data_IF_821042837936
#
_entry.id   IF_821042837936
#
_cell.length_a   1.000
_cell.length_b   1.000
_cell.length_c   1.000
_cell.angle_alpha   90.00
_cell.angle_beta   90.00
_cell.angle_gamma   90.00
#
_symmetry.space_group_name_H-M   'P 1'
#
loop_
_entity.id
_entity.type
_entity.pdbx_description
1 polymer ?
#
# COMPACT_ATOMS: atom_id res chain seq x y z
N UNK A 1 -14.39 -24.14 -17.00
CA UNK A 1 -14.20 -22.76 -18.33
C UNK A 1 -12.96 -22.87 -19.18
N UNK A 2 -12.31 -23.43 -20.51
CA UNK A 2 -11.19 -23.55 -21.51
C UNK A 2 -9.88 -22.40 -20.95
N UNK A 3 -10.22 -21.22 -20.55
CA UNK A 3 -9.09 -20.29 -19.99
C UNK A 3 -8.53 -20.40 -18.52
N UNK A 4 -9.18 -21.61 -17.59
CA UNK A 4 -8.46 -22.01 -16.63
C UNK A 4 -7.30 -23.13 -16.73
N UNK A 5 -7.40 -23.83 -18.06
CA UNK A 5 -5.89 -24.87 -18.28
C UNK A 5 -5.04 -23.87 -18.97
N UNK A 6 -5.45 -22.93 -20.01
CA UNK A 6 -4.33 -22.15 -20.75
C UNK A 6 -3.01 -21.46 -20.07
N UNK A 7 -3.76 -20.76 -18.78
CA UNK A 7 -2.73 -19.80 -18.14
C UNK A 7 -2.76 -20.14 -16.39
N UNK A 8 -1.62 -19.96 -15.65
CA UNK A 8 -1.32 -20.19 -14.70
C UNK A 8 -2.42 -19.40 -13.62
N UNK A 9 -2.90 -17.74 -13.90
CA UNK A 9 -3.18 -17.13 -13.62
C UNK A 9 -5.09 -16.45 -14.23
N UNK A 10 -5.99 -16.80 -13.93
CA UNK A 10 -7.33 -16.74 -15.24
C UNK A 10 -8.10 -15.92 -14.20
N UNK A 11 -8.55 -14.74 -13.82
CA UNK A 11 -9.18 -14.19 -13.20
C UNK A 11 -10.70 -14.02 -14.20
N UNK A 12 -10.71 -13.77 -15.12
CA UNK A 12 -11.46 -13.73 -16.70
C UNK A 12 -12.81 -13.97 -16.29
N UNK A 13 -13.88 -12.94 -15.78
CA UNK A 13 -15.10 -13.11 -15.34
C UNK A 13 -16.00 -13.76 -14.42
N UNK A 14 -15.16 -13.64 -13.29
CA UNK A 14 -15.58 -14.58 -12.16
C UNK A 14 -15.36 -14.19 -10.77
N UNK A 15 -17.09 -13.65 -10.84
CA UNK A 15 -16.93 -13.26 -9.17
C UNK A 15 -16.55 -14.45 -8.10
N UNK A 16 -16.61 -14.20 -6.64
CA UNK A 16 -17.07 -12.47 -5.83
C UNK A 16 -16.01 -11.95 -5.84
N UNK A 17 -15.69 -10.42 -5.86
CA UNK A 17 -15.01 -9.33 -6.08
C UNK A 17 -14.83 -8.42 -5.03
N UNK A 18 -13.77 -8.11 -4.28
CA UNK A 18 -12.98 -7.11 -3.68
C UNK A 18 -12.94 -5.90 -4.13
N UNK A 19 -14.21 -5.14 -3.99
CA UNK A 19 -14.36 -3.75 -4.81
C UNK A 19 -13.24 -2.67 -3.88
N UNK A 20 -12.47 -2.03 -4.35
CA UNK A 20 -11.55 -0.98 -3.73
C UNK A 20 -11.89 0.54 -4.03
N UNK A 21 -12.72 1.12 -3.54
CA UNK A 21 -12.51 2.75 -4.01
C UNK A 21 -12.03 3.80 -3.58
N UNK A 22 -12.13 5.46 -3.32
CA UNK A 22 -11.42 5.99 -2.73
C UNK A 22 -11.74 7.41 -3.47
N UNK A 23 -11.16 7.85 -2.78
CA UNK A 23 -10.76 9.75 -3.23
C UNK A 23 -9.30 9.78 -3.29
N UNK A 24 -8.17 9.98 -3.96
CA UNK A 24 -7.28 10.38 -4.50
C UNK A 24 -7.27 11.60 -4.19
N UNK A 25 -6.24 12.45 -3.58
CA UNK A 25 -6.09 13.85 -3.43
C UNK A 25 -5.41 14.26 -4.52
N UNK A 26 -5.64 15.84 -4.26
CA UNK A 26 -4.52 16.21 -5.54
C UNK A 26 -3.23 16.00 -6.23
N UNK A 27 -2.33 15.91 -6.95
CA UNK A 27 -0.67 15.89 -7.33
C UNK A 27 -0.97 14.26 -6.98
N UNK A 28 -2.08 13.57 -6.93
CA UNK A 28 -1.27 11.78 -6.53
C UNK A 28 -2.04 11.55 -7.36
N UNK A 29 -1.51 10.05 -7.03
CA UNK A 29 -2.25 9.22 -8.14
C UNK A 29 -2.47 7.56 -7.05
N UNK A 30 -3.43 6.85 -7.16
CA UNK A 30 -3.73 5.72 -6.16
C UNK A 30 -2.69 4.72 -7.39
N UNK A 31 -2.36 3.62 -6.09
CA UNK A 31 -2.08 2.26 -6.44
C UNK A 31 -2.88 1.34 -5.50
N UNK A 32 -3.38 0.02 -6.68
CA UNK A 32 -4.15 -0.98 -5.77
C UNK A 32 -3.42 -2.26 -6.10
N UNK A 33 -2.96 -3.00 -4.95
CA UNK A 33 -2.52 -4.30 -6.00
C UNK A 33 -3.24 -5.63 -4.68
N UNK A 34 -2.63 -6.73 -5.16
CA UNK A 34 -3.37 -7.84 -4.65
C UNK A 34 -2.07 -8.72 -4.83
N UNK A 35 -1.39 -9.72 -3.58
CA UNK A 35 -1.01 -11.38 -3.75
C UNK A 35 -2.05 -12.40 -3.70
N UNK A 36 -1.77 -12.81 -4.20
CA UNK A 36 -2.31 -14.45 -4.49
C UNK A 36 -1.59 -15.70 -3.88
N UNK A 37 -2.33 -16.47 -3.22
CA UNK A 37 -1.26 -17.33 -2.78
C UNK A 37 -1.67 -18.71 -3.52
N UNK A 38 -0.92 -19.92 -3.40
CA UNK A 38 -1.62 -21.54 -4.48
C UNK A 38 -1.04 -22.26 -3.19
N UNK A 39 -2.20 -22.95 -3.12
CA UNK A 39 -1.58 -24.72 -2.08
C UNK A 39 -1.11 -25.39 -3.37
N UNK A 40 -1.48 -25.28 -4.64
CA UNK A 40 -1.62 -26.31 -5.81
C UNK A 40 -0.52 -26.36 -6.43
N UNK A 41 -0.15 -24.63 -7.42
CA UNK A 41 1.04 -24.85 -7.34
C UNK A 41 2.27 -24.22 -6.02
N UNK A 42 3.41 -25.80 -6.12
CA UNK A 42 4.60 -25.76 -4.94
C UNK A 42 5.52 -24.88 -5.81
N UNK A 43 6.50 -24.41 -4.51
CA UNK A 43 7.59 -24.48 -5.25
C UNK A 43 8.44 -25.17 -4.08
N UNK A 44 10.02 -25.43 -4.17
CA UNK A 44 10.54 -25.86 -3.71
C UNK A 44 11.58 -25.17 -2.65
N UNK A 45 11.95 -25.30 -1.25
CA UNK A 45 12.82 -24.53 -0.29
C UNK A 45 13.24 -25.82 0.10
N UNK A 46 14.53 -25.00 0.66
CA UNK A 46 15.34 -26.23 1.11
C UNK A 46 15.81 -25.81 2.56
N UNK A 47 15.82 -26.49 3.85
CA UNK A 47 15.42 -25.98 5.28
C UNK A 47 16.66 -26.20 5.48
N UNK A 48 17.63 -25.64 7.06
CA UNK A 48 18.39 -25.69 7.37
C UNK A 48 19.17 -26.61 7.69
N UNK A 49 18.53 -28.02 7.57
CA UNK A 49 19.15 -29.54 7.37
C UNK A 49 19.54 -29.84 5.74
N UNK A 50 19.21 -28.70 4.67
CA UNK A 50 19.33 -29.43 2.86
C UNK A 50 18.29 -29.91 3.05
N UNK A 51 17.21 -30.33 3.43
CA UNK A 51 16.12 -31.13 3.19
C UNK A 51 15.54 -30.42 2.23
N UNK A 52 14.60 -30.75 0.81
CA UNK A 52 13.73 -29.80 0.66
C UNK A 52 12.32 -30.18 0.62
N UNK A 53 11.77 -29.08 0.60
CA UNK A 53 10.34 -28.92 1.14
C UNK A 53 9.38 -28.08 0.26
N UNK A 54 8.21 -28.45 0.05
CA UNK A 54 7.28 -27.85 -0.55
C UNK A 54 6.47 -26.82 -0.30
N UNK A 55 6.72 -25.38 -0.59
CA UNK A 55 6.13 -24.72 -0.17
C UNK A 55 4.96 -23.79 -0.84
N UNK A 56 3.67 -23.52 -0.37
CA UNK A 56 2.63 -22.36 -1.10
C UNK A 56 3.55 -21.25 -2.25
N UNK A 57 3.27 -21.04 -3.49
CA UNK A 57 3.81 -20.19 -4.42
C UNK A 57 2.94 -18.60 -4.30
N UNK A 58 3.01 -17.52 -4.26
CA UNK A 58 2.74 -16.65 -4.70
C UNK A 58 2.50 -15.53 -5.66
N UNK A 59 1.75 -14.69 -6.20
CA UNK A 59 1.89 -14.35 -7.74
C UNK A 59 1.30 -12.72 -7.16
N UNK A 60 1.99 -11.69 -7.14
CA UNK A 60 1.57 -10.33 -7.39
C UNK A 60 0.76 -9.73 -8.91
N UNK A 61 -0.22 -9.06 -8.09
CA UNK A 61 -1.40 -8.37 -9.00
C UNK A 61 -1.04 -6.87 -9.19
N UNK A 62 -1.00 -6.06 -10.24
CA UNK A 62 -0.71 -4.98 -9.93
C UNK A 62 -1.72 -4.43 -10.98
N UNK A 63 -2.48 -3.52 -10.64
CA UNK A 63 -3.85 -2.60 -11.41
C UNK A 63 -3.18 -1.49 -11.61
N UNK A 64 -3.48 -0.90 -13.04
CA UNK A 64 -2.92 0.02 -13.46
C UNK A 64 -4.25 0.95 -13.12
N UNK A 65 -4.83 2.05 -12.01
CA UNK A 65 -5.80 2.57 -11.39
C UNK A 65 -6.05 4.15 -11.47
N UNK A 66 -6.75 4.89 -12.66
CA UNK A 66 -7.04 5.97 -12.61
C UNK A 66 -7.87 6.72 -11.83
N UNK A 67 -7.71 7.96 -11.35
CA UNK A 67 -8.69 8.68 -10.33
C UNK A 67 -9.21 9.82 -11.32
N UNK A 68 -10.66 9.82 -11.20
CA UNK A 68 -10.57 10.74 -12.20
C UNK A 68 -10.39 12.83 -11.86
N UNK A 69 -9.75 13.07 -12.31
CA UNK A 69 -8.95 14.27 -12.56
C UNK A 69 -9.50 15.23 -11.43
N UNK A 70 -10.97 16.12 -11.42
CA UNK A 70 -11.81 16.40 -10.82
C UNK A 70 -12.36 16.55 -9.69
N UNK A 71 -12.45 15.20 -9.24
CA UNK A 71 -13.21 14.73 -7.84
C UNK A 71 -12.18 14.10 -7.18
N UNK A 72 -11.78 13.15 -8.02
CA UNK A 72 -10.14 12.86 -7.47
C UNK A 72 -10.66 11.04 -7.28
N UNK A 73 -11.75 10.48 -7.52
CA UNK A 73 -12.36 9.23 -7.04
C UNK A 73 -12.21 7.83 -8.49
N UNK A 74 -11.46 7.48 -7.69
CA UNK A 74 -11.21 6.02 -7.94
C UNK A 74 -11.65 4.12 -7.82
N UNK A 75 -11.65 3.94 -7.92
CA UNK A 75 -12.43 2.43 -8.38
C UNK A 75 -11.69 1.38 -8.81
N UNK A 76 -11.44 0.36 -8.50
CA UNK A 76 -10.92 -0.97 -8.77
C UNK A 76 -11.81 -2.14 -8.03
N UNK A 77 -11.22 -3.60 -8.76
CA UNK A 77 -11.69 -4.66 -8.46
C UNK A 77 -11.26 -5.80 -8.69
N UNK A 78 -10.94 -6.45 -7.37
CA UNK A 78 -9.60 -7.72 -7.30
C UNK A 78 -10.42 -8.96 -7.01
N UNK A 79 -10.28 -9.59 -7.70
CA UNK A 79 -11.60 -10.60 -7.49
C UNK A 79 -10.40 -12.13 -6.47
N UNK A 80 -11.73 -12.47 -5.90
CA UNK A 80 -11.44 -12.92 -4.86
C UNK A 80 -10.72 -14.47 -5.30
N UNK A 81 -10.93 -14.99 -6.25
CA UNK A 81 -10.30 -16.07 -6.62
C UNK A 81 -9.27 -15.44 -8.04
N UNK A 82 -8.26 -15.94 -7.99
CA UNK A 82 -7.43 -15.74 -9.64
C UNK A 82 -7.51 -16.89 -10.02
N UNK A 83 -8.36 -18.10 -9.94
CA UNK A 83 -8.28 -19.08 -11.38
C UNK A 83 -7.57 -19.56 -11.22
N UNK A 84 -7.70 -20.30 -12.64
CA UNK A 84 -6.49 -21.04 -13.83
C UNK A 84 -5.63 -22.11 -12.87
N UNK A 85 -4.67 -22.88 -13.23
CA UNK A 85 -4.63 -24.44 -13.06
C UNK A 85 -3.84 -24.18 -11.58
N UNK A 86 -3.40 -23.15 -11.22
CA UNK A 86 -2.48 -23.20 -9.91
C UNK A 86 -3.82 -22.87 -8.72
N UNK A 87 -4.90 -22.41 -9.29
CA UNK A 87 -6.31 -22.12 -8.39
C UNK A 87 -5.69 -21.22 -7.13
N UNK A 88 -5.16 -20.21 -7.66
CA UNK A 88 -4.95 -18.69 -7.22
C UNK A 88 -6.16 -18.26 -6.29
N UNK A 89 -5.81 -17.95 -4.92
CA UNK A 89 -6.97 -17.12 -3.92
C UNK A 89 -6.24 -16.12 -3.31
N UNK A 90 -7.06 -15.03 -3.32
CA UNK A 90 -6.36 -13.72 -2.87
C UNK A 90 -5.74 -13.70 -1.10
N UNK A 91 -5.02 -13.38 -1.47
CA UNK A 91 -4.45 -13.62 0.55
C UNK A 91 -4.22 -12.23 1.04
N UNK A 92 -3.99 -10.95 0.11
CA UNK A 92 -3.45 -9.71 0.80
C UNK A 92 -4.06 -8.59 -0.04
N UNK A 93 -5.11 -7.34 0.35
CA UNK A 93 -4.92 -6.26 -0.73
C UNK A 93 -4.48 -5.57 -0.48
N UNK A 94 -3.93 -4.33 -1.29
CA UNK A 94 -3.39 -3.15 -0.63
C UNK A 94 -3.82 -2.21 -1.52
N UNK A 95 -3.87 -0.73 -0.82
CA UNK A 95 -4.34 0.43 -1.66
C UNK A 95 -3.65 1.39 -0.86
N UNK A 96 -2.47 2.51 -1.41
CA UNK A 96 -1.55 3.28 -1.26
C UNK A 96 -1.98 4.55 -2.18
N UNK A 97 -1.56 5.95 -1.84
CA UNK A 97 -1.20 7.35 -3.10
C UNK A 97 -0.09 7.32 -2.82
N UNK A 98 0.54 8.11 -4.65
CA UNK A 98 1.66 8.75 -4.27
C UNK A 98 1.62 10.06 -5.08
N UNK A 99 2.59 10.88 -4.82
CA UNK A 99 3.10 12.03 -5.90
C UNK A 99 2.63 11.80 -7.45
N UNK A 100 2.38 12.49 -8.15
CA UNK A 100 2.29 12.49 -9.43
C UNK A 100 3.87 13.36 -9.78
N UNK A 101 3.83 14.57 -8.88
CA UNK A 101 4.11 15.94 -9.21
C UNK A 101 4.36 16.65 -7.80
N UNK A 102 5.36 17.22 -7.55
CA UNK A 102 5.99 17.46 -6.04
C UNK A 102 6.54 18.91 -6.83
N UNK A 103 6.14 19.32 -7.50
CA UNK A 103 7.23 21.03 -8.02
C UNK A 103 6.56 22.33 -7.06
N UNK A 104 5.03 21.95 -7.00
CA UNK A 104 4.45 22.50 -6.46
C UNK A 104 4.61 23.07 -5.39
N UNK A 105 5.11 21.71 -4.78
CA UNK A 105 5.68 22.16 -2.97
C UNK A 105 7.23 22.99 -3.20
N UNK A 106 7.98 22.12 -4.24
CA UNK A 106 9.63 22.87 -3.66
C UNK A 106 9.80 22.84 -5.39
N UNK A 107 10.63 23.93 -5.83
CA UNK A 107 11.65 23.90 -6.85
C UNK A 107 12.57 22.78 -6.55
N UNK A 108 12.61 22.03 -8.15
CA UNK A 108 14.13 21.12 -7.79
C UNK A 108 14.00 19.96 -7.39
N UNK A 109 12.75 20.09 -6.43
CA UNK A 109 12.66 18.73 -5.53
C UNK A 109 12.26 17.44 -6.66
N UNK A 110 12.52 16.13 -6.53
CA UNK A 110 12.02 15.20 -7.06
C UNK A 110 11.03 14.38 -6.09
N UNK A 111 10.51 13.55 -6.62
CA UNK A 111 9.63 12.42 -5.65
C UNK A 111 10.49 11.45 -5.17
N UNK A 112 10.76 10.77 -3.97
CA UNK A 112 11.41 9.45 -3.85
C UNK A 112 10.28 8.10 -4.40
N UNK A 113 11.06 7.83 -5.52
CA UNK A 113 10.33 6.77 -5.82
C UNK A 113 10.26 5.50 -5.14
N UNK A 114 9.31 4.83 -4.71
CA UNK A 114 8.67 3.70 -4.04
C UNK A 114 8.66 4.06 -2.17
N UNK A 115 8.66 5.81 -2.84
CA UNK A 115 8.02 6.38 -0.96
C UNK A 115 6.67 6.75 -1.43
N UNK A 116 5.71 5.67 -1.86
CA UNK A 116 4.27 6.20 -1.71
C UNK A 116 3.92 6.11 0.03
N UNK A 117 2.84 6.97 -0.25
CA UNK A 117 2.48 7.26 1.25
C UNK A 117 1.40 5.93 1.74
N UNK A 118 1.05 6.86 3.15
CA UNK A 118 0.55 5.54 4.34
C UNK A 118 -0.38 5.10 3.32
N UNK A 119 -0.40 3.86 3.78
CA UNK A 119 -1.42 3.09 2.67
C UNK A 119 -1.78 2.11 3.52
N UNK A 120 -2.85 1.18 3.14
CA UNK A 120 -3.48 0.20 3.95
C UNK A 120 -3.25 -1.40 3.43
N UNK A 121 -3.14 -2.40 4.15
CA UNK A 121 -3.12 -3.63 3.95
C UNK A 121 -4.24 -4.44 4.60
N UNK A 122 -5.03 -5.17 3.83
CA UNK A 122 -6.00 -6.16 4.03
C UNK A 122 -5.42 -7.76 4.14
N UNK A 123 -4.81 -8.50 5.23
CA UNK A 123 -4.99 -9.54 4.85
C UNK A 123 -6.29 -10.48 5.22
N UNK A 124 -6.71 -11.25 3.60
CA UNK A 124 -8.00 -11.88 3.78
C UNK A 124 -8.09 -13.82 4.31
N UNK A 125 -9.18 -13.20 4.93
CA UNK A 125 -9.60 -14.76 5.88
C UNK A 125 -8.75 -15.23 6.49
N UNK A 126 -8.17 -16.39 6.26
CA UNK A 126 -7.23 -17.02 6.89
C UNK A 126 -5.80 -16.80 6.48
N UNK A 127 -4.90 -15.40 5.94
CA UNK A 127 -4.27 -15.32 5.47
C UNK A 127 -3.44 -15.73 6.74
N UNK A 128 -1.74 -15.62 6.68
CA UNK A 128 -1.19 -16.14 8.12
C UNK A 128 -0.63 -14.60 8.64
N UNK A 129 -0.90 -14.78 9.67
CA UNK A 129 -0.33 -13.38 10.73
C UNK A 129 0.71 -13.47 11.17
N UNK A 130 1.03 -11.95 10.02
CA UNK A 130 2.14 -11.48 10.14
C UNK A 130 2.89 -10.42 10.76
N UNK A 131 1.48 -9.87 11.87
CA UNK A 131 1.90 -8.23 12.78
C UNK A 131 0.63 -8.85 13.66
N UNK A 132 1.12 -8.41 15.29
CA UNK A 132 0.42 -8.39 16.37
C UNK A 132 -0.43 -7.36 15.93
N UNK A 133 -0.68 -6.26 15.29
CA UNK A 133 -1.15 -5.19 15.00
C UNK A 133 -2.52 -4.85 14.01
N UNK A 134 -3.02 -5.83 13.86
CA UNK A 134 -3.48 -5.83 12.65
C UNK A 134 -5.76 -5.25 13.52
N UNK A 135 -5.63 -4.55 12.74
CA UNK A 135 -6.90 -4.11 13.25
C UNK A 135 -8.35 -5.09 12.61
N UNK A 136 -9.07 -6.01 13.51
CA UNK A 136 -10.43 -6.58 12.60
C UNK A 136 -11.54 -6.24 12.10
N UNK A 137 -11.87 -6.29 11.13
CA UNK A 137 -12.42 -6.17 9.92
C UNK A 137 -13.84 -6.50 9.35
N UNK A 138 -15.10 -6.59 9.25
CA UNK A 138 -15.40 -7.26 8.24
C UNK A 138 -16.17 -6.72 7.06
N UNK A 139 -16.20 -7.94 6.04
CA UNK A 139 -16.47 -7.36 4.65
C UNK A 139 -16.43 -6.31 4.14
N UNK A 140 -16.20 -4.93 5.10
CA UNK A 140 -15.84 -3.41 4.68
C UNK A 140 -15.01 -2.90 5.44
N UNK A 141 -14.06 -2.69 4.85
CA UNK A 141 -12.73 -1.69 5.81
C UNK A 141 -12.92 -0.31 5.11
N UNK A 142 -13.05 1.07 5.96
CA UNK A 142 -12.58 2.32 5.73
C UNK A 142 -11.90 2.91 6.32
N UNK A 143 -10.80 3.48 5.45
CA UNK A 143 -9.81 4.16 6.50
C UNK A 143 -9.50 5.55 5.55
N UNK A 144 -9.17 6.55 6.16
CA UNK A 144 -9.23 8.01 5.84
C UNK A 144 -7.77 8.65 7.16
N UNK A 145 -6.43 8.27 5.99
CA UNK A 145 -5.66 8.25 7.17
C UNK A 145 -5.23 10.29 6.76
N UNK A 146 -4.62 10.98 8.13
CA UNK A 146 -4.04 12.17 7.57
C UNK A 146 -2.33 11.86 7.06
N UNK A 147 -2.08 12.61 5.72
CA UNK A 147 -0.86 12.22 5.78
C UNK A 147 -0.36 13.71 5.05
N UNK A 148 0.75 14.11 5.17
CA UNK A 148 1.97 15.53 4.66
C UNK A 148 2.99 15.08 4.13
N UNK A 149 3.57 15.76 3.01
CA UNK A 149 4.45 15.77 2.74
C UNK A 149 5.29 16.22 3.51
N UNK A 150 6.62 15.03 2.95
CA UNK A 150 7.98 15.52 4.15
C UNK A 150 9.08 15.56 2.80
N UNK A 151 9.79 16.45 3.49
CA UNK A 151 11.10 17.24 2.55
C UNK A 151 11.88 16.36 2.80
N UNK A 152 12.92 15.44 2.18
CA UNK A 152 14.32 14.84 2.69
C UNK A 152 15.23 15.29 2.21
N UNK A 153 16.13 16.13 2.85
CA UNK A 153 17.46 16.84 2.46
C UNK A 153 18.57 15.58 2.88
N UNK A 154 19.16 15.10 1.48
CA UNK A 154 21.00 14.15 1.90
C UNK A 154 21.93 15.04 0.90
N UNK A 155 22.68 15.30 2.06
CA UNK A 155 23.89 15.64 1.34
C UNK A 155 24.20 15.36 0.30
N UNK A 156 24.75 16.41 -0.22
CA UNK A 156 25.27 15.95 -2.18
C UNK A 156 24.00 14.91 -2.83
N UNK A 157 22.72 15.14 -2.43
CA UNK A 157 22.07 13.88 -2.98
C UNK A 157 20.90 15.35 -3.63
N UNK A 158 19.77 15.13 -4.51
CA UNK A 158 18.61 15.96 -4.65
C UNK A 158 17.77 15.97 -3.82
N UNK A 159 16.73 16.86 -3.72
CA UNK A 159 15.82 17.15 -2.69
C UNK A 159 15.13 16.23 -2.61
N UNK A 160 14.26 15.52 -2.01
CA UNK A 160 13.70 14.51 -2.73
C UNK A 160 12.18 14.68 -1.56
N UNK A 161 10.93 14.57 -2.04
CA UNK A 161 9.35 14.36 -1.10
C UNK A 161 8.71 13.26 -1.32
N UNK A 162 8.34 12.94 -0.09
CA UNK A 162 7.55 12.02 -0.10
C UNK A 162 5.89 11.94 0.93
N UNK A 163 5.08 11.23 0.49
CA UNK A 163 3.97 11.06 1.93
C UNK A 163 4.48 10.30 2.51
N UNK A 164 3.84 10.81 4.45
CA UNK A 164 3.91 10.15 5.08
C UNK A 164 2.27 10.44 6.29
N UNK A 165 2.22 9.85 6.84
CA UNK A 165 0.93 9.68 7.80
C UNK A 165 1.68 9.07 8.84
N UNK A 166 0.79 8.55 9.92
CA UNK A 166 0.85 8.05 11.43
C UNK A 166 1.53 6.80 11.70
N UNK A 167 1.82 6.28 10.55
CA UNK A 167 2.18 4.73 10.06
C UNK A 167 2.14 4.67 8.40
N UNK A 168 3.29 3.74 8.12
CA UNK A 168 3.88 3.96 7.06
C UNK A 168 2.87 2.88 5.61
N UNK A 169 2.17 1.86 6.68
CA UNK A 169 1.31 1.01 6.53
C UNK A 169 0.37 0.93 7.36
N UNK A 170 -0.87 0.69 7.60
CA UNK A 170 -2.06 0.29 8.48
C UNK A 170 -2.60 -1.09 7.82
N UNK A 171 -2.33 -2.43 9.29
CA UNK A 171 -2.85 -3.65 8.56
C UNK A 171 -4.10 -3.78 9.30
N UNK A 172 -4.84 -4.56 8.24
CA UNK A 172 -6.40 -5.13 8.45
C UNK A 172 -6.25 -6.52 8.72
N UNK A 173 -7.37 -6.94 9.33
CA UNK A 173 -7.87 -8.26 9.26
C UNK A 173 -9.25 -8.35 8.72
N UNK A 174 -9.32 -8.88 6.69
CA UNK A 174 -10.30 -8.39 6.47
C UNK A 174 -10.79 -9.74 6.48
N UNK A 175 -12.16 -10.43 7.24
CA UNK A 175 -12.86 -11.71 7.06
C UNK A 175 -14.38 -11.16 5.90
N UNK A 176 -14.10 -12.18 5.33
CA UNK A 176 -15.53 -12.26 3.98
C UNK A 176 -16.36 -13.04 4.39
N UNK A 177 -17.64 -12.11 4.31
CA UNK A 177 -18.81 -13.40 4.26
C UNK A 177 -19.62 -13.28 3.21
N UNK A 178 -19.54 -14.69 2.43
CA UNK A 178 -20.18 -15.10 1.54
C UNK A 178 -21.51 -14.62 1.05
N UNK A 179 -21.69 -13.57 -0.04
CA UNK A 179 -23.09 -13.15 -0.23
C UNK A 179 -23.21 -11.50 0.29
N UNK A 180 -22.51 -11.36 0.69
CA UNK A 180 -22.21 -9.88 1.69
C UNK A 180 -21.38 -8.86 -0.15
N UNK A 181 -21.90 -7.76 0.30
CA UNK A 181 -20.49 -6.86 -0.62
C UNK A 181 -18.98 -6.68 0.69
N UNK A 182 -17.99 -6.90 -0.53
CA UNK A 182 -17.11 -6.87 0.02
C UNK A 182 -16.13 -5.34 -0.61
N UNK A 183 -16.09 -4.52 0.19
CA UNK A 183 -15.49 -3.16 0.30
C UNK A 183 -14.18 -3.06 0.88
N UNK A 184 -13.33 -2.11 0.33
CA UNK A 184 -12.15 -1.33 0.83
C UNK A 184 -12.42 0.37 0.49
N UNK A 185 -12.91 0.91 1.52
CA UNK A 185 -12.72 2.61 1.09
C UNK A 185 -11.60 3.31 1.66
N UNK A 186 -10.51 3.70 0.88
CA UNK A 186 -9.55 4.15 0.79
C UNK A 186 -9.51 6.00 0.65
N UNK A 187 -9.82 7.14 1.65
CA UNK A 187 -9.97 8.36 1.81
C UNK A 187 -8.86 9.49 2.27
N UNK A 188 -7.48 9.23 2.02
CA UNK A 188 -6.39 10.01 2.54
C UNK A 188 -6.92 11.34 2.39
N UNK A 189 -6.51 12.15 3.71
CA UNK A 189 -6.16 13.58 3.61
C UNK A 189 -5.38 14.36 3.71
N UNK A 190 -4.47 14.86 2.28
CA UNK A 190 -3.32 15.02 2.30
C UNK A 190 -3.43 16.90 2.81
N UNK A 191 -2.41 17.04 3.81
CA UNK A 191 -2.40 18.40 4.31
C UNK A 191 -1.18 18.84 4.12
N UNK A 192 -0.93 19.60 2.78
CA UNK A 192 0.36 20.29 2.17
C UNK A 192 0.40 21.59 2.95
N UNK A 193 0.05 21.96 3.96
CA UNK A 193 0.20 23.31 4.83
C UNK A 193 1.69 22.86 5.89
N UNK A 194 1.37 21.74 6.11
CA UNK A 194 2.42 21.32 7.29
C UNK A 194 3.48 20.39 6.17
N UNK A 195 4.89 20.67 6.33
CA UNK A 195 5.53 20.24 5.32
C UNK A 195 7.17 19.87 6.28
N UNK A 196 7.39 18.68 7.43
CA UNK A 196 8.08 18.47 7.67
C UNK A 196 9.79 18.35 7.19
N UNK A 197 10.71 18.16 7.76
CA UNK A 197 12.16 18.56 6.81
C UNK A 197 12.81 17.60 7.55
N UNK A 198 13.24 16.43 7.00
CA UNK A 198 14.54 15.84 7.06
C UNK A 198 15.58 15.88 6.56
N UNK A 199 16.79 15.91 7.41
CA UNK A 199 18.35 16.32 7.02
C UNK A 199 18.80 15.71 7.74
N UNK A 200 20.04 14.94 6.04
CA UNK A 200 20.61 13.60 6.49
C UNK A 200 22.07 14.49 6.17
N UNK A 201 22.62 14.92 7.25
CA UNK A 201 24.31 15.00 7.15
C UNK A 201 25.58 14.49 7.40
N UNK A 202 26.63 14.51 7.24
CA UNK A 202 27.94 14.24 7.82
C UNK A 202 27.95 14.04 9.46
N UNK A 203 27.78 15.04 9.81
CA UNK A 203 27.44 15.58 11.00
C UNK A 203 26.52 15.41 11.84
N UNK A 204 25.22 14.88 11.53
CA UNK A 204 23.89 14.18 12.13
C UNK A 204 22.85 14.29 11.17
N UNK A 205 22.03 14.13 11.77
CA UNK A 205 20.47 13.75 11.37
C UNK A 205 19.55 14.70 12.12
N UNK A 206 18.94 14.88 11.63
CA UNK A 206 17.66 15.91 12.61
C UNK A 206 16.26 16.14 11.45
N UNK A 207 15.33 16.04 12.51
CA UNK A 207 14.14 16.78 11.30
C UNK A 207 13.38 17.87 12.25
N UNK A 208 13.07 18.68 11.65
CA UNK A 208 12.55 20.12 11.32
C UNK A 208 10.70 20.15 10.79
N UNK A 209 10.28 20.63 12.00
CA UNK A 209 8.50 20.29 12.21
C UNK A 209 8.36 22.12 11.66
N UNK A 210 6.55 21.58 11.05
CA UNK A 210 6.59 24.03 10.76
C UNK A 210 6.47 24.51 12.11
N UNK A 211 6.68 23.82 13.62
CA UNK A 211 6.03 24.92 14.67
C UNK A 211 7.20 24.05 15.67
N UNK A 212 8.60 23.62 15.06
CA UNK A 212 9.82 23.77 15.99
C UNK A 212 10.54 22.54 15.63
N UNK A 213 11.51 22.17 16.21
CA UNK A 213 12.88 21.31 16.08
C UNK A 213 12.67 20.23 16.78
N UNK A 214 13.32 18.62 16.45
CA UNK A 214 13.50 17.63 17.21
C UNK A 214 14.76 16.89 16.39
N UNK A 215 16.22 16.82 17.31
CA UNK A 215 16.87 16.31 17.16
C UNK A 215 16.25 14.84 17.41
N UNK A 216 17.00 13.67 16.26
CA UNK A 216 16.32 12.50 16.49
C UNK A 216 17.27 11.49 15.23
N UNK A 217 17.52 10.86 16.50
CA UNK A 217 18.22 9.31 15.73
C UNK A 217 17.36 8.83 14.28
N UNK A 218 16.69 8.87 14.00
CA UNK A 218 15.32 8.35 13.37
C UNK A 218 15.02 9.55 11.96
N UNK A 219 15.20 8.96 10.75
CA UNK A 219 14.68 9.84 9.50
C UNK A 219 13.30 9.91 9.20
N UNK A 220 12.15 9.24 10.47
CA UNK A 220 10.93 8.94 10.44
C UNK A 220 10.36 10.23 11.06
N UNK A 221 9.35 10.87 10.38
CA UNK A 221 8.34 11.60 11.08
C UNK A 221 8.11 11.30 11.93
N UNK A 222 7.90 12.15 13.76
CA UNK A 222 6.39 11.49 14.30
C UNK A 222 5.33 12.86 14.02
N UNK A 223 4.41 12.07 13.25
CA UNK A 223 3.20 13.10 13.11
C UNK A 223 2.47 13.96 14.11
N UNK A 224 2.81 13.24 15.27
CA UNK A 224 1.99 13.74 16.81
C UNK A 224 2.69 14.93 16.76
N UNK A 225 3.68 15.78 16.13
CA UNK A 225 4.24 16.70 16.62
C UNK A 225 3.86 17.46 15.23
N UNK A 226 2.91 17.22 14.14
CA UNK A 226 2.22 18.33 13.23
C UNK A 226 1.03 18.15 13.88
N UNK A 227 1.39 20.02 14.58
CA UNK A 227 0.28 20.42 15.09
C UNK A 227 -0.69 21.16 14.32
#
# INVERSE_FOLDING_TARGET
TFFNWLFPFSSAGKGPWITVEGVAPKYTKPYVSAVYKSKTCLDYEVDSQMSPHKVPTYHGLNLDVKADPKTGHFQAKLPFSGGGWCKWKIDQAFVTIGYTDVTHLMQNAVQEVGAEGTGLTAFINDAVRISLSETEALNIINYSPTIYPVLKMVEKRPKRIFLQGQVAQRFFRLKLTPGAEWKITYKPKLDETKMPKVTVTKKGEWVEYPDGHIETDTQMVDTRYIK
#
